data_IF_933348414162
#
_entry.id   IF_933348414162
#
_cell.length_a   1.000
_cell.length_b   1.000
_cell.length_c   1.000
_cell.angle_alpha   90.00
_cell.angle_beta   90.00
_cell.angle_gamma   90.00
#
_symmetry.space_group_name_H-M   'P 1'
#
loop_
_entity.id
_entity.type
_entity.pdbx_description
1 polymer ?
#
# COMPACT_ATOMS: atom_id res chain seq x y z
N UNK A 1 -10.24 -3.82 21.64
CA UNK A 1 -8.76 -2.55 21.32
C UNK A 1 -9.14 -0.90 21.46
N UNK A 2 -9.08 -0.17 22.48
CA UNK A 2 -9.14 0.99 22.59
C UNK A 2 -8.53 2.10 22.25
N UNK A 3 -9.21 2.80 21.26
CA UNK A 3 -7.95 3.79 20.25
C UNK A 3 -8.29 5.30 21.05
N UNK A 4 -7.76 5.50 21.08
CA UNK A 4 -7.47 7.51 21.49
C UNK A 4 -7.40 8.40 20.53
N UNK A 5 -7.82 9.81 20.76
CA UNK A 5 -7.14 10.47 19.74
C UNK A 5 -5.93 11.16 19.48
N UNK A 6 -4.95 10.58 20.22
CA UNK A 6 -3.83 10.62 20.09
C UNK A 6 -2.79 9.47 19.04
N UNK A 7 -4.00 7.92 18.84
CA UNK A 7 -3.59 7.21 18.21
C UNK A 7 -3.16 7.29 16.43
N UNK A 8 -2.38 7.20 16.05
CA UNK A 8 -1.69 7.17 14.39
C UNK A 8 -2.82 6.33 14.20
N UNK A 9 -3.27 6.41 12.57
CA UNK A 9 -4.25 5.93 11.83
C UNK A 9 -3.26 5.79 10.13
N UNK A 10 -3.37 4.99 9.83
CA UNK A 10 -2.55 4.45 8.63
C UNK A 10 -3.50 3.59 7.69
N UNK A 11 -4.02 4.05 6.38
CA UNK A 11 -4.64 4.13 6.13
C UNK A 11 -3.86 3.46 4.21
N UNK A 12 -3.94 2.16 4.29
CA UNK A 12 -3.30 1.64 2.98
C UNK A 12 -4.46 0.88 2.07
N UNK A 13 -4.27 1.61 0.89
CA UNK A 13 -5.22 1.52 -0.28
C UNK A 13 -4.99 1.13 -1.45
N UNK A 14 -5.32 0.94 -2.50
CA UNK A 14 -4.73 0.63 -4.00
C UNK A 14 -5.77 2.00 -4.65
N UNK A 15 -5.08 2.30 -6.06
CA UNK A 15 -5.52 3.55 -6.36
C UNK A 15 -6.06 2.92 -7.78
N UNK A 16 -6.37 2.08 -7.78
CA UNK A 16 -6.60 1.42 -9.16
C UNK A 16 -8.10 1.56 -9.71
N UNK A 17 -8.71 2.33 -9.13
CA UNK A 17 -10.48 3.07 -9.82
C UNK A 17 -10.61 4.55 -9.13
N UNK A 18 -11.41 4.72 -9.58
CA UNK A 18 -11.93 6.13 -9.99
C UNK A 18 -13.28 6.51 -8.64
N UNK A 19 -13.29 5.47 -7.95
CA UNK A 19 -14.34 6.08 -6.76
C UNK A 19 -13.75 5.98 -5.24
N UNK A 20 -14.14 7.28 -5.01
CA UNK A 20 -13.24 7.61 -3.73
C UNK A 20 -14.38 7.43 -2.49
N UNK A 21 -15.75 7.45 -3.43
CA UNK A 21 -17.27 7.79 -2.25
C UNK A 21 -16.70 6.79 -0.71
N UNK A 22 -16.33 5.73 -0.75
CA UNK A 22 -16.16 4.53 0.77
C UNK A 22 -15.02 5.39 1.27
N UNK A 23 -13.68 5.73 0.67
CA UNK A 23 -12.20 6.45 1.53
C UNK A 23 -12.62 7.60 2.17
N UNK A 24 -13.66 8.56 1.16
CA UNK A 24 -14.30 9.44 1.86
C UNK A 24 -15.32 9.44 2.83
N UNK A 25 -15.96 8.72 2.90
CA UNK A 25 -16.73 8.51 4.24
C UNK A 25 -16.35 7.88 5.29
N UNK A 26 -14.96 7.12 4.70
CA UNK A 26 -14.07 6.80 6.38
C UNK A 26 -13.17 7.40 6.93
N UNK A 27 -12.68 7.99 6.11
CA UNK A 27 -12.20 9.43 6.80
C UNK A 27 -13.19 10.27 7.22
N UNK A 28 -14.36 11.06 7.26
CA UNK A 28 -15.26 11.38 7.49
C UNK A 28 -15.43 11.17 8.64
N UNK A 29 -16.09 9.39 9.04
CA UNK A 29 -16.00 9.14 10.23
C UNK A 29 -14.97 9.17 11.33
N UNK A 30 -13.65 8.76 10.97
CA UNK A 30 -12.31 8.87 11.31
C UNK A 30 -11.93 10.52 12.48
N UNK A 31 -12.01 11.47 11.74
CA UNK A 31 -12.07 12.82 11.31
C UNK A 31 -13.57 13.06 12.96
N UNK A 32 -14.44 12.63 12.67
CA UNK A 32 -15.73 12.90 13.74
C UNK A 32 -15.63 12.33 14.82
N UNK A 33 -14.72 10.98 14.73
CA UNK A 33 -14.26 10.54 16.23
C UNK A 33 -13.25 11.10 17.09
N UNK A 34 -12.99 12.46 16.45
CA UNK A 34 -11.54 12.88 16.97
C UNK A 34 -10.02 12.50 16.66
N UNK A 35 -10.24 11.57 15.76
CA UNK A 35 -8.45 11.21 15.10
C UNK A 35 -7.63 12.05 14.29
N UNK A 36 -6.54 12.81 14.91
CA UNK A 36 -5.94 13.76 14.14
C UNK A 36 -4.63 13.49 13.07
N UNK A 37 -4.13 12.05 13.54
CA UNK A 37 -2.99 11.63 12.57
C UNK A 37 -3.25 10.46 12.05
N UNK A 38 -3.58 11.07 10.93
CA UNK A 38 -4.40 9.92 9.83
C UNK A 38 -3.12 10.30 8.59
N UNK A 39 -3.06 8.96 8.60
CA UNK A 39 -1.66 9.24 7.43
C UNK A 39 -1.97 8.13 6.25
N UNK A 40 -1.99 8.37 4.99
CA UNK A 40 -1.83 7.62 3.84
C UNK A 40 -0.67 6.98 2.71
N UNK A 41 -1.11 5.67 2.35
CA UNK A 41 0.04 4.67 2.06
C UNK A 41 -1.03 4.31 0.79
N UNK A 42 -0.41 4.60 -0.57
CA UNK A 42 -1.40 4.37 -2.03
C UNK A 42 -0.45 3.70 -2.56
N UNK A 43 -0.85 2.53 -2.83
CA UNK A 43 -0.11 1.30 -3.67
C UNK A 43 -0.56 2.04 -5.58
N UNK A 44 0.44 2.33 -5.73
CA UNK A 44 -0.03 3.09 -7.47
C UNK A 44 -0.81 1.77 -8.41
N UNK A 45 -1.91 1.78 -8.74
CA UNK A 45 -2.80 0.62 -8.93
C UNK A 45 -3.16 -0.45 -8.18
N UNK A 46 -2.43 -1.17 -7.60
CA UNK A 46 -2.34 -1.89 -6.21
C UNK A 46 -1.05 -2.68 -6.02
N UNK A 47 -1.68 -3.24 -4.92
CA UNK A 47 0.42 -3.74 -4.24
C UNK A 47 1.40 -4.72 -5.37
N UNK A 48 0.44 -5.58 -5.93
CA UNK A 48 1.12 -6.23 -6.75
C UNK A 48 2.21 -5.07 -7.51
N UNK A 49 1.84 -4.45 -8.19
CA UNK A 49 2.54 -3.37 -9.22
C UNK A 49 3.60 -2.40 -8.62
N UNK A 50 3.15 -2.29 -6.72
CA UNK A 50 4.09 -1.77 -6.16
C UNK A 50 5.35 -2.68 -6.06
N UNK A 51 5.20 -4.22 -5.49
CA UNK A 51 6.32 -4.86 -5.33
C UNK A 51 6.89 -5.26 -7.03
N UNK A 52 6.36 -5.24 -7.61
CA UNK A 52 7.04 -5.34 -9.05
C UNK A 52 7.82 -3.77 -9.08
N UNK A 53 7.80 -3.12 -8.51
CA UNK A 53 8.75 -1.63 -9.32
C UNK A 53 9.47 -1.55 -8.08
N UNK A 54 9.64 -2.19 -6.76
CA UNK A 54 10.80 -1.86 -5.83
C UNK A 54 11.52 -3.29 -5.87
N UNK A 55 11.26 -4.30 -7.24
CA UNK A 55 12.02 -5.59 -7.35
C UNK A 55 12.27 -5.78 -9.35
N UNK A 56 13.48 -6.36 -8.99
CA UNK A 56 13.74 -6.59 -10.86
C UNK A 56 12.72 -7.93 -11.19
N UNK A 57 11.32 -8.01 -10.46
CA UNK A 57 10.54 -8.71 -11.31
C UNK A 57 10.03 -7.78 -12.81
N UNK A 58 9.82 -8.18 -13.44
CA UNK A 58 8.87 -7.85 -14.53
C UNK A 58 7.50 -8.19 -14.60
N UNK A 59 7.11 -9.54 -13.91
CA UNK A 59 5.64 -9.93 -13.84
C UNK A 59 5.57 -9.91 -12.32
N UNK A 60 4.66 -10.25 -11.60
CA UNK A 60 4.26 -10.48 -10.38
C UNK A 60 4.32 -11.91 -9.91
N UNK A 61 3.92 -12.84 -11.02
CA UNK A 61 3.79 -14.16 -11.19
C UNK A 61 5.46 -14.91 -11.08
N UNK A 62 5.96 -14.08 -11.79
CA UNK A 62 7.48 -14.41 -11.62
C UNK A 62 7.77 -15.02 -10.03
N UNK A 63 7.28 -13.86 -8.79
CA UNK A 63 7.62 -14.04 -7.66
C UNK A 63 7.68 -15.74 -6.81
N UNK A 64 6.29 -16.48 -7.18
CA UNK A 64 6.05 -17.85 -7.02
C UNK A 64 5.91 -18.64 -8.34
N UNK A 65 6.73 -18.61 -9.43
CA UNK A 65 6.19 -19.37 -10.25
C UNK A 65 4.80 -19.35 -10.65
N UNK A 66 3.83 -18.53 -10.42
CA UNK A 66 2.58 -18.70 -10.89
C UNK A 66 2.01 -19.05 -11.74
N UNK A 67 0.60 -18.99 -12.36
CA UNK A 67 0.00 -18.34 -13.72
C UNK A 67 -0.53 -17.57 -13.86
N UNK A 68 -1.39 -17.15 -12.58
CA UNK A 68 -2.52 -16.37 -12.29
C UNK A 68 -2.11 -15.56 -11.20
N UNK A 69 -2.94 -14.04 -10.87
CA UNK A 69 -3.01 -13.25 -10.00
C UNK A 69 -3.54 -14.01 -8.50
N UNK A 70 -4.59 -14.91 -8.86
CA UNK A 70 -5.21 -15.40 -7.61
C UNK A 70 -4.42 -16.25 -7.27
N UNK A 71 -3.70 -17.42 -8.10
CA UNK A 71 -2.49 -18.30 -7.08
C UNK A 71 -1.34 -17.33 -6.27
N UNK A 72 -0.89 -16.35 -7.14
CA UNK A 72 -0.09 -15.68 -6.80
C UNK A 72 -0.37 -14.45 -5.00
N UNK A 73 -1.77 -14.61 -5.18
CA UNK A 73 -2.22 -14.12 -3.25
C UNK A 73 -2.00 -15.72 -2.82
N UNK A 74 -2.45 -16.11 -3.08
CA UNK A 74 -2.36 -17.73 -2.01
C UNK A 74 -1.51 -17.94 -1.40
N UNK A 75 -0.36 -17.78 -2.75
CA UNK A 75 1.11 -18.16 -2.13
C UNK A 75 1.49 -17.21 -1.57
N UNK A 76 1.54 -16.25 -1.70
CA UNK A 76 1.96 -14.68 -1.05
C UNK A 76 1.49 -14.45 0.74
N UNK A 77 0.01 -14.93 0.96
CA UNK A 77 -0.46 -15.14 1.63
C UNK A 77 -0.11 -16.51 2.82
N UNK A 78 0.35 -17.51 2.68
CA UNK A 78 0.82 -18.84 3.38
C UNK A 78 2.53 -18.56 3.11
N UNK A 79 2.87 -18.21 2.44
CA UNK A 79 4.50 -17.82 2.70
C UNK A 79 5.08 -17.62 4.03
N UNK A 80 5.83 -18.36 4.71
CA UNK A 80 5.99 -18.10 6.44
C UNK A 80 7.05 -16.74 6.29
N UNK A 81 8.20 -16.45 5.12
CA UNK A 81 9.45 -15.65 5.42
C UNK A 81 9.15 -14.60 4.27
N UNK A 82 8.33 -13.72 3.82
CA UNK A 82 8.09 -13.08 2.69
C UNK A 82 9.31 -11.90 2.77
N UNK A 83 9.88 -11.55 3.80
CA UNK A 83 10.93 -10.72 4.15
C UNK A 83 12.47 -11.24 3.10
N UNK A 84 12.60 -12.74 3.57
CA UNK A 84 13.49 -13.50 2.49
C UNK A 84 13.18 -13.51 0.93
N UNK A 85 11.84 -13.82 0.52
CA UNK A 85 11.50 -14.18 -0.69
C UNK A 85 12.17 -12.75 -1.28
N UNK A 86 11.63 -11.34 -0.34
CA UNK A 86 11.55 -10.09 -1.34
C UNK A 86 12.97 -10.02 -1.43
N UNK A 87 14.04 -10.03 -0.69
CA UNK A 87 15.55 -9.85 -0.46
C UNK A 87 15.81 -10.69 -1.68
N UNK A 88 15.29 -11.82 -2.02
CA UNK A 88 16.27 -12.77 -3.48
C UNK A 88 15.47 -12.78 -4.37
N UNK A 89 15.14 -11.87 -4.49
CA UNK A 89 14.30 -10.98 -5.87
C UNK A 89 14.79 -9.28 -6.07
N UNK A 90 15.57 -9.20 -5.62
CA UNK A 90 16.30 -7.35 -5.29
C UNK A 90 15.46 -6.40 -4.82
N UNK A 91 14.50 -6.89 -3.38
CA UNK A 91 13.56 -5.44 -3.33
C UNK A 91 14.43 -4.56 -2.89
N UNK A 92 13.55 -3.74 -2.70
CA UNK A 92 14.80 -2.32 -2.26
C UNK A 92 13.17 -1.15 -1.57
N UNK A 93 13.31 -1.66 -0.54
CA UNK A 93 12.55 -0.93 0.10
C UNK A 93 12.18 0.41 -0.19
N UNK A 94 12.86 1.41 -0.01
CA UNK A 94 13.14 2.78 -0.74
C UNK A 94 12.38 2.74 -1.61
N UNK A 95 12.09 1.86 -2.79
CA UNK A 95 11.25 2.07 -4.13
C UNK A 95 9.95 1.96 -3.44
N UNK A 96 9.70 0.98 -2.77
CA UNK A 96 7.88 0.81 -2.29
C UNK A 96 7.51 2.07 -1.97
N UNK A 97 6.27 2.35 -2.74
CA UNK A 97 5.24 3.35 -2.62
C UNK A 97 6.11 5.14 -2.69
N UNK A 98 7.06 4.93 -3.32
CA UNK A 98 8.19 6.17 -3.54
C UNK A 98 7.39 6.85 -4.73
N UNK A 99 6.65 6.11 -5.53
CA UNK A 99 6.40 6.96 -7.14
C UNK A 99 4.89 8.12 -6.86
N UNK A 100 5.20 9.36 -7.45
CA UNK A 100 4.69 10.37 -7.24
C UNK A 100 2.85 9.76 -7.46
N UNK A 101 2.01 10.29 -6.97
CA UNK A 101 0.40 9.48 -7.38
C UNK A 101 -0.44 10.39 -8.08
N UNK A 102 -0.18 10.36 -9.71
CA UNK A 102 -0.93 11.48 -10.03
C UNK A 102 -2.32 11.13 -10.69
N UNK A 103 -3.00 9.76 -10.16
CA UNK A 103 -4.06 9.42 -10.22
C UNK A 103 -5.58 10.11 -10.08
N UNK A 104 -5.98 10.93 -10.45
CA UNK A 104 -7.30 11.43 -9.80
C UNK A 104 -8.47 10.29 -10.03
N UNK A 105 -9.06 10.26 -8.39
CA UNK A 105 -9.22 11.61 -7.55
C UNK A 105 -8.52 11.17 -6.61
N UNK A 106 -7.16 10.26 -6.50
CA UNK A 106 -6.31 9.46 -5.19
C UNK A 106 -5.88 10.79 -4.97
N UNK A 107 -5.35 11.56 -6.08
CA UNK A 107 -3.94 12.50 -5.63
C UNK A 107 -4.07 13.38 -4.69
N UNK A 108 -5.41 13.83 -4.60
CA UNK A 108 -5.54 14.77 -3.45
C UNK A 108 -5.34 14.24 -1.77
N UNK A 109 -5.33 12.95 -1.63
CA UNK A 109 -4.88 12.43 -0.32
C UNK A 109 -3.49 12.19 -0.30
N UNK A 110 -2.70 11.92 -1.31
CA UNK A 110 -1.19 11.39 -1.43
C UNK A 110 -0.13 12.56 -0.38
N UNK A 111 0.40 12.52 -0.21
CA UNK A 111 1.21 13.08 0.66
C UNK A 111 2.90 12.69 0.89
N UNK A 112 3.51 12.96 0.56
CA UNK A 112 4.98 12.40 0.17
C UNK A 112 6.00 12.43 1.86
N UNK A 113 5.29 13.26 2.92
CA UNK A 113 5.73 12.99 3.92
C UNK A 113 4.96 11.82 5.37
N UNK A 114 3.99 11.73 4.51
CA UNK A 114 3.42 10.06 4.71
C UNK A 114 3.94 9.11 4.95
N UNK A 115 4.59 8.80 3.67
CA UNK A 115 5.66 7.92 3.50
C UNK A 115 6.50 7.24 4.09
N UNK A 116 7.38 9.21 4.37
CA UNK A 116 8.76 9.03 4.75
C UNK A 116 8.49 8.83 6.18
N UNK A 117 7.47 9.47 6.82
CA UNK A 117 7.23 9.02 8.16
C UNK A 117 7.34 7.68 8.69
N UNK A 118 6.97 7.03 7.75
CA UNK A 118 6.48 5.46 8.00
C UNK A 118 7.31 4.72 8.29
N UNK A 119 8.53 4.91 7.05
CA UNK A 119 9.57 4.27 6.64
C UNK A 119 10.50 4.24 7.65
N UNK A 120 10.64 5.72 8.28
CA UNK A 120 11.92 5.68 9.44
C UNK A 120 12.37 4.56 10.08
#
# INVERSE_FOLDING_TARGET
>A
MVLNKSTYIVLVYDVDVNKTATLEKNLQLLKECGFKNIYHIQSIRNLEEEIVYSTDLKNINEMFKTKTIEEFKTKFIKHDNLYSKLLSIAFNKDKLWSRVNNIEPFNKFYKMQDIKQIKK
#
